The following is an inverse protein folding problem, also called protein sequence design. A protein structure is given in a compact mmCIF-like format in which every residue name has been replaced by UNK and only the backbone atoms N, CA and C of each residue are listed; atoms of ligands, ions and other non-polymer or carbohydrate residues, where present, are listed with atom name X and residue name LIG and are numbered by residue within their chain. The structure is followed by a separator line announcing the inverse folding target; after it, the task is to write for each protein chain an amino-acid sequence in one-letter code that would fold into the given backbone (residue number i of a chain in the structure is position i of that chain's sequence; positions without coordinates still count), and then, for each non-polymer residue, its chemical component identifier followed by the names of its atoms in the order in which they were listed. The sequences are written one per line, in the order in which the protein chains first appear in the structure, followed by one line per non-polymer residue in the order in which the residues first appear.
data_IF_917686640382
#
_entry.id   IF_917686640382
#
_cell.length_a   1.000
_cell.length_b   1.000
_cell.length_c   1.000
_cell.angle_alpha   90.00
_cell.angle_beta   90.00
_cell.angle_gamma   90.00
#
_symmetry.space_group_name_H-M   'P 1'
#
loop_
_entity.id
_entity.type
_entity.pdbx_description
1 polymer ?
#
# COMPACT_ATOMS: atom_id res chain seq x y z
N UNK A 1 -5.58 -10.49 -17.48
CA UNK A 1 -6.54 -9.51 -16.38
C UNK A 1 -5.59 -8.68 -15.66
N UNK A 2 -5.89 -7.29 -15.12
CA UNK A 2 -5.34 -6.01 -15.04
C UNK A 2 -5.19 -6.62 -13.64
N UNK A 3 -4.10 -6.63 -13.33
CA UNK A 3 -3.94 -7.29 -11.66
C UNK A 3 -3.90 -6.19 -10.56
N UNK A 4 -3.45 -4.74 -11.23
CA UNK A 4 -3.86 -3.68 -10.27
C UNK A 4 -5.05 -2.84 -10.47
N UNK A 5 -6.11 -3.29 -10.79
CA UNK A 5 -7.39 -3.26 -10.78
C UNK A 5 -8.28 -4.31 -10.37
N UNK A 6 -7.90 -5.03 -10.18
CA UNK A 6 -8.44 -5.98 -8.93
C UNK A 6 -7.75 -5.78 -7.63
N UNK A 7 -6.36 -5.17 -7.26
CA UNK A 7 -5.74 -5.04 -6.21
C UNK A 7 -6.80 -3.47 -5.61
N UNK A 8 -6.91 -2.57 -6.59
CA UNK A 8 -7.80 -1.47 -6.56
C UNK A 8 -9.21 -2.15 -6.01
N UNK A 9 -9.49 -2.66 -6.47
CA UNK A 9 -11.43 -3.51 -6.17
C UNK A 9 -11.22 -3.98 -4.92
N UNK A 10 -10.16 -4.56 -4.58
CA UNK A 10 -9.79 -5.03 -3.01
C UNK A 10 -9.56 -3.86 -2.01
N UNK A 11 -8.68 -3.06 -2.22
CA UNK A 11 -8.67 -1.84 -1.14
C UNK A 11 -9.88 -1.45 -1.05
N UNK A 12 -10.64 -0.83 -2.08
CA UNK A 12 -11.95 0.19 -2.22
C UNK A 12 -12.99 -0.97 -1.19
N UNK A 13 -13.45 -1.95 -1.72
CA UNK A 13 -14.13 -2.48 -0.77
C UNK A 13 -13.98 -3.27 0.75
N UNK A 14 -12.73 -2.55 1.40
CA UNK A 14 -11.97 -2.73 2.45
C UNK A 14 -12.12 -1.15 3.35
N UNK A 15 -12.52 -0.37 2.40
CA UNK A 15 -12.92 1.39 2.54
C UNK A 15 -11.48 2.09 2.50
N UNK A 16 -10.85 1.53 2.59
CA UNK A 16 -9.39 2.10 2.26
C UNK A 16 -9.81 3.31 1.09
N UNK A 17 -10.20 4.52 1.37
CA UNK A 17 -10.33 5.65 -0.09
C UNK A 17 -8.77 6.21 0.11
N UNK A 18 -7.78 5.99 0.86
CA UNK A 18 -6.61 6.86 0.28
C UNK A 18 -5.54 5.38 0.41
N UNK A 19 -5.13 5.33 -1.00
CA UNK A 19 -3.97 4.23 -1.49
C UNK A 19 -3.00 5.25 -2.70
N UNK A 20 -2.12 4.42 -2.50
CA UNK A 20 -1.21 4.44 -4.04
C UNK A 20 -1.06 2.46 -4.35
N UNK A 21 -0.94 2.65 -5.61
CA UNK A 21 -0.24 1.18 -6.12
C UNK A 21 0.94 1.80 -6.73
N UNK A 22 2.06 0.95 -6.68
CA UNK A 22 2.96 1.29 -7.24
C UNK A 22 4.03 0.25 -7.93
N UNK A 23 4.79 0.30 -8.81
CA UNK A 23 5.58 -0.51 -9.19
C UNK A 23 7.12 -0.23 -8.37
N UNK A 24 7.61 -1.43 -8.10
CA UNK A 24 9.26 -1.67 -7.60
C UNK A 24 10.28 -0.83 -8.37
N UNK A 25 9.72 -0.29 -9.62
CA UNK A 25 10.35 1.05 -10.14
C UNK A 25 10.21 2.27 -9.17
N UNK A 26 8.79 2.65 -8.36
CA UNK A 26 8.21 3.86 -7.97
C UNK A 26 7.38 4.22 -9.00
N UNK A 27 6.99 3.92 -10.46
CA UNK A 27 6.00 4.55 -11.15
C UNK A 27 5.00 4.54 -9.96
N UNK A 28 3.89 5.17 -9.82
CA UNK A 28 2.74 5.38 -9.61
C UNK A 28 1.96 4.69 -10.83
N UNK A 29 1.17 3.56 -10.63
CA UNK A 29 0.01 2.59 -11.39
C UNK A 29 -1.52 3.55 -10.77
N UNK A 30 -1.71 2.87 -10.22
CA UNK A 30 -3.38 3.91 -9.41
C UNK A 30 -2.91 4.60 -8.23
N UNK A 31 -4.03 5.60 -7.87
CA UNK A 31 -4.17 5.85 -6.32
C UNK A 31 -5.43 7.03 -6.27
N UNK A 32 -5.70 7.10 -4.72
CA UNK A 32 -6.75 7.68 -4.14
C UNK A 32 -6.88 8.41 -3.14
N UNK A 33 -7.50 9.74 -3.28
CA UNK A 33 -7.93 10.48 -1.64
C UNK A 33 -6.65 11.26 -1.64
N UNK A 34 -5.99 10.82 -0.29
CA UNK A 34 -4.88 11.60 -0.10
C UNK A 34 -3.37 11.73 -0.54
N UNK A 35 -3.43 10.85 -1.38
CA UNK A 35 -2.48 10.02 -2.33
C UNK A 35 -2.51 11.15 -4.06
N UNK A 36 -3.21 11.96 -4.21
CA UNK A 36 -3.85 12.88 -5.49
C UNK A 36 -2.48 14.18 -5.38
N UNK A 37 -1.97 14.40 -4.13
CA UNK A 37 -0.46 14.57 -3.99
C UNK A 37 0.54 14.18 -4.50
N UNK A 38 1.15 14.57 -5.27
CA UNK A 38 2.49 13.65 -5.91
C UNK A 38 3.61 13.91 -4.47
N UNK A 39 3.65 14.71 -3.78
CA UNK A 39 4.80 14.79 -2.59
C UNK A 39 4.77 13.15 -1.88
N UNK A 40 2.85 13.06 -1.38
CA UNK A 40 2.61 12.34 -1.14
C UNK A 40 2.79 10.60 -1.48
N UNK A 41 2.84 10.85 -3.29
CA UNK A 41 2.88 9.59 -3.61
C UNK A 41 4.43 9.22 -3.72
N UNK A 42 5.20 10.30 -3.67
CA UNK A 42 6.57 9.56 -3.53
C UNK A 42 6.98 9.62 -2.21
N UNK A 43 6.65 10.08 -1.18
CA UNK A 43 6.75 9.35 0.38
C UNK A 43 6.38 7.94 -0.27
N UNK A 44 5.11 7.73 -0.21
CA UNK A 44 4.65 6.40 -0.51
C UNK A 44 5.89 5.52 -1.08
N UNK A 45 6.18 5.72 -2.50
CA UNK A 45 7.49 4.91 -2.56
C UNK A 45 8.66 5.05 -1.97
N UNK A 46 9.15 5.99 -0.85
CA UNK A 46 9.98 5.65 -0.27
C UNK A 46 9.85 4.86 0.86
N UNK A 47 8.23 4.59 1.49
CA UNK A 47 7.96 3.84 2.59
C UNK A 47 8.00 2.81 1.82
N UNK A 48 7.64 1.89 0.64
CA UNK A 48 7.49 0.87 0.42
C UNK A 48 8.87 0.12 0.00
N UNK A 49 9.73 1.22 -0.79
CA UNK A 49 11.03 0.71 -0.90
C UNK A 49 12.08 0.14 0.38
N UNK A 50 11.72 1.57 1.23
CA UNK A 50 12.66 1.09 2.65
C UNK A 50 12.44 -0.23 3.21
N UNK A 51 10.54 -0.74 3.26
CA UNK A 51 10.00 -1.54 3.75
C UNK A 51 10.79 -2.94 2.81
N UNK A 52 10.69 -2.76 1.59
CA UNK A 52 11.15 -3.66 0.79
C UNK A 52 11.67 -5.21 1.09
N UNK A 53 12.45 -5.26 2.00
CA UNK A 53 13.13 -6.50 2.24
C UNK A 53 12.32 -6.76 3.35
N UNK A 54 11.57 -6.20 4.13
CA UNK A 54 10.50 -6.76 4.80
C UNK A 54 9.21 -7.51 4.30
N UNK A 55 9.74 -7.62 3.21
CA UNK A 55 8.30 -7.95 2.29
C UNK A 55 8.33 -8.69 1.23
N UNK A 56 9.40 -9.26 1.27
CA UNK A 56 9.38 -10.07 0.16
C UNK A 56 8.90 -11.32 0.06
N UNK A 57 8.90 -11.88 -1.02
CA UNK A 57 8.10 -13.45 -1.13
C UNK A 57 8.91 -14.59 0.01
N UNK A 58 8.69 -15.40 0.56
CA UNK A 58 8.79 -16.14 1.38
C UNK A 58 9.46 -15.63 2.96
N UNK A 59 9.37 -14.19 3.15
CA UNK A 59 9.22 -13.50 4.29
C UNK A 59 8.10 -14.02 5.27
N UNK A 60 8.10 -14.12 6.62
CA UNK A 60 7.29 -14.35 7.70
C UNK A 60 6.11 -12.87 7.84
N UNK A 61 6.63 -11.70 7.42
CA UNK A 61 6.14 -10.64 7.40
C UNK A 61 5.34 -10.00 5.95
N UNK A 62 3.74 -10.29 6.15
CA UNK A 62 3.69 -9.66 4.66
C UNK A 62 2.85 -8.07 4.95
N UNK A 63 3.23 -7.55 5.81
CA UNK A 63 2.50 -5.90 5.94
C UNK A 63 3.37 -5.62 7.18
N UNK A 64 3.55 -3.60 6.86
CA UNK A 64 4.77 -3.09 8.46
C UNK A 64 3.43 -1.83 8.15
N UNK A 65 3.07 -1.90 9.17
CA UNK A 65 1.47 -0.77 9.90
C UNK A 65 2.80 0.24 10.55
N UNK A 66 2.20 1.34 10.64
CA UNK A 66 3.18 2.72 10.92
C UNK A 66 2.36 3.69 11.28
N UNK A 67 1.73 3.36 12.73
CA UNK A 67 1.14 4.55 13.21
C UNK A 67 1.76 5.71 13.93
N UNK A 68 1.50 7.28 13.34
CA UNK A 68 1.33 8.37 13.27
C UNK A 68 -0.15 9.03 13.83
N UNK A 69 0.26 9.75 15.56
CA UNK A 69 -1.13 10.19 16.02
C UNK A 69 -2.21 9.50 15.94
N UNK A 70 -2.91 10.14 14.74
CA UNK A 70 -4.87 9.49 14.33
C UNK A 70 -4.76 8.89 12.99
N UNK A 71 -3.16 8.92 12.69
CA UNK A 71 -3.68 7.63 11.22
C UNK A 71 -3.20 6.51 11.40
N UNK A 72 -2.76 5.44 10.17
CA UNK A 72 -1.98 4.48 10.12
C UNK A 72 -2.04 4.21 8.72
N UNK A 73 -0.45 4.35 8.33
CA UNK A 73 -0.27 3.95 7.12
C UNK A 73 0.63 2.38 7.23
N UNK A 74 -0.08 1.59 5.72
CA UNK A 74 0.08 0.16 5.67
C UNK A 74 0.63 -0.48 4.28
N UNK A 75 1.74 -0.64 4.37
CA UNK A 75 2.51 -1.24 3.32
C UNK A 75 2.88 -2.56 2.90
N UNK A 76 2.44 -2.96 2.00
CA UNK A 76 2.18 -4.58 1.81
C UNK A 76 3.14 -4.51 0.18
N UNK A 77 3.13 -5.55 -0.30
CA UNK A 77 3.70 -5.83 -1.52
C UNK A 77 2.67 -7.38 -2.28
N UNK A 78 2.27 -7.37 -2.89
CA UNK A 78 1.51 -8.50 -4.19
C UNK A 78 2.34 -8.37 -5.53
N UNK A 79 2.04 -9.74 -5.54
CA UNK A 79 2.76 -10.16 -7.34
C UNK A 79 2.12 -9.72 -8.71
N UNK A 80 2.53 -8.76 -9.36
CA UNK A 80 1.59 -8.86 -10.29
C UNK A 80 1.41 -9.86 -11.75
N UNK A 81 1.24 -10.61 -11.01
CA UNK A 81 0.60 -12.02 -12.07
C UNK A 81 1.77 -12.09 -13.53
N UNK A 82 2.48 -11.33 -13.59
CA UNK A 82 3.39 -11.76 -14.97
C UNK A 82 5.21 -11.26 -14.13
N UNK A 83 5.11 -12.07 -13.00
CA UNK A 83 6.66 -12.42 -12.24
C UNK A 83 7.25 -10.80 -11.63
N UNK A 84 6.64 -9.88 -11.72
CA UNK A 84 7.19 -8.55 -10.88
C UNK A 84 5.85 -8.39 -9.73
N UNK A 85 6.42 -7.12 -8.93
CA UNK A 85 5.90 -6.90 -7.67
C UNK A 85 5.24 -5.95 -7.60
N UNK A 86 4.40 -5.20 -7.25
CA UNK A 86 3.14 -4.37 -6.91
C UNK A 86 3.83 -3.81 -5.57
N UNK A 87 3.96 -2.54 -5.28
CA UNK A 87 4.10 -1.71 -4.22
C UNK A 87 2.49 -1.34 -3.72
N UNK A 88 1.78 -1.48 -2.43
CA UNK A 88 0.61 -0.97 -1.87
C UNK A 88 0.93 -0.19 -0.33
N UNK A 89 0.50 0.96 -0.29
CA UNK A 89 0.63 1.67 0.40
C UNK A 89 -0.86 2.37 0.85
N UNK A 90 -1.68 2.24 1.96
CA UNK A 90 -2.68 2.36 2.39
C UNK A 90 -3.17 3.82 3.20
N UNK A 91 -3.37 4.58 3.56
CA UNK A 91 -3.46 5.21 5.00
C UNK A 91 -4.91 5.28 5.26
N UNK A 92 -5.10 4.97 6.77
CA UNK A 92 -6.57 4.98 7.48
C UNK A 92 -6.33 5.70 8.62
N UNK A 93 -7.30 6.60 8.98
CA UNK A 93 -7.88 6.82 10.31
C UNK A 93 -7.20 6.18 11.21
N UNK A 94 -6.63 5.92 12.95
CA UNK A 94 -6.06 5.19 13.55
C UNK A 94 -7.32 4.14 13.98
N UNK A 95 -8.36 5.21 14.66
CA UNK A 95 -9.53 4.27 15.35
C UNK A 95 -10.21 3.54 14.07
N UNK A 96 -9.99 3.46 12.77
CA UNK A 96 -10.10 2.72 11.73
C UNK A 96 -9.58 1.47 12.06
N UNK A 97 -8.19 1.99 11.63
CA UNK A 97 -6.70 0.95 11.52
C UNK A 97 -7.21 -0.12 12.40
N UNK A 98 -6.47 0.34 13.92
CA UNK A 98 -7.06 -0.22 15.03
C UNK A 98 -7.81 -1.16 15.01
N UNK A 99 -8.87 -1.01 14.71
CA UNK A 99 -10.09 -1.24 14.94
C UNK A 99 -10.38 -2.84 14.09
N UNK A 100 -9.40 -3.04 13.30
CA UNK A 100 -9.65 -3.80 12.04
C UNK A 100 -8.15 -4.62 12.71
N UNK A 101 -7.67 -4.46 13.36
CA UNK A 101 -6.30 -6.02 13.60
C UNK A 101 -7.25 -6.42 15.13
N UNK A 102 -7.49 -7.36 14.60
CA UNK A 102 -7.63 -8.38 15.86
C UNK A 102 -6.81 -8.83 16.93
#
# INVERSE_FOLDING_TARGET
MNQVALVKDQILSQGANHFVILSMTGEVLEHGGDFDNPLKQRLAHTIVQKCAHLLQPGESFKRVSMTMEEVVYTATTVDDGHGGTLGILVKRPANVALAADP
#
